data_IF_547985833947
#
_entry.id   IF_547985833947
#
_cell.length_a   1.000
_cell.length_b   1.000
_cell.length_c   1.000
_cell.angle_alpha   90.00
_cell.angle_beta   90.00
_cell.angle_gamma   90.00
#
_symmetry.space_group_name_H-M   'P 1'
#
loop_
_entity.id
_entity.type
_entity.pdbx_description
1 polymer ?
#
# COMPACT_ATOMS: atom_id res chain seq x y z
N UNK A 1 -27.36 -1.89 0.99
CA UNK A 1 -26.04 -2.87 0.32
C UNK A 1 -24.83 -2.63 1.28
N UNK A 2 -24.67 -3.07 1.83
CA UNK A 2 -23.11 -2.87 3.20
C UNK A 2 -22.12 -2.78 2.14
N UNK A 3 -21.69 -1.65 1.23
CA UNK A 3 -20.19 -1.66 0.60
C UNK A 3 -19.06 -2.46 1.95
N UNK A 4 -18.75 -3.65 1.09
CA UNK A 4 -17.70 -4.62 2.03
C UNK A 4 -16.74 -3.81 2.57
N UNK A 5 -16.58 -3.51 3.43
CA UNK A 5 -15.08 -2.96 4.24
C UNK A 5 -13.99 -3.72 3.54
N UNK A 6 -12.80 -3.45 2.14
CA UNK A 6 -11.95 -3.95 1.68
C UNK A 6 -10.88 -2.75 1.72
N UNK A 7 -9.77 -3.77 1.71
CA UNK A 7 -8.29 -2.64 2.00
C UNK A 7 -7.46 -3.60 0.55
N UNK A 8 -6.92 -2.29 0.51
CA UNK A 8 -5.65 -3.66 -0.72
C UNK A 8 -4.60 -3.22 0.24
N UNK A 9 -3.55 -4.38 0.05
CA UNK A 9 -2.45 -4.72 0.88
C UNK A 9 -1.08 -4.47 0.36
N UNK A 10 -0.17 -4.19 0.63
CA UNK A 10 0.86 -3.99 0.59
C UNK A 10 1.88 -4.72 1.11
N UNK A 11 3.20 -5.49 1.00
CA UNK A 11 4.38 -5.89 2.25
C UNK A 11 5.68 -6.05 1.71
N UNK A 12 6.36 -5.63 2.14
CA UNK A 12 7.90 -5.73 1.74
C UNK A 12 9.25 -5.03 2.78
N UNK A 13 10.21 -4.71 2.13
CA UNK A 13 11.04 -4.64 2.64
C UNK A 13 11.53 -3.18 1.82
N UNK A 14 11.81 -1.74 2.83
CA UNK A 14 12.23 -0.45 2.27
C UNK A 14 13.16 0.20 3.30
N UNK A 15 14.23 -0.15 3.32
CA UNK A 15 15.15 0.76 4.56
C UNK A 15 16.01 1.76 3.75
N UNK A 16 15.02 2.58 2.98
CA UNK A 16 15.53 4.01 2.77
C UNK A 16 15.51 4.82 3.83
N UNK A 17 16.00 5.87 3.40
CA UNK A 17 15.60 7.31 4.66
C UNK A 17 14.05 7.11 5.00
N UNK A 18 13.53 8.10 5.95
CA UNK A 18 12.10 8.19 5.59
C UNK A 18 11.83 8.83 5.03
N UNK A 19 12.27 10.35 5.09
CA UNK A 19 11.91 11.37 4.05
C UNK A 19 11.78 10.26 2.30
N UNK A 20 12.87 9.62 2.05
CA UNK A 20 12.91 9.03 0.63
C UNK A 20 11.38 7.85 0.60
N UNK A 21 10.88 7.62 1.76
CA UNK A 21 10.22 6.53 1.68
C UNK A 21 8.61 7.24 1.94
N UNK A 22 8.68 7.79 2.87
CA UNK A 22 7.60 8.93 2.94
C UNK A 22 7.28 9.63 1.52
N UNK A 23 8.13 10.00 0.78
CA UNK A 23 7.94 10.87 -0.26
C UNK A 23 7.01 10.30 -1.51
N UNK A 24 7.20 8.85 -1.69
CA UNK A 24 6.44 7.87 -2.41
C UNK A 24 4.94 8.61 -2.48
N UNK A 25 4.53 8.56 -1.08
CA UNK A 25 2.80 9.14 -0.93
C UNK A 25 2.42 10.29 -1.10
N UNK A 26 3.61 11.46 -1.31
CA UNK A 26 3.43 12.77 -0.74
C UNK A 26 2.50 13.06 -1.85
N UNK A 27 1.24 13.64 -1.57
CA UNK A 27 0.47 14.32 -2.56
C UNK A 27 0.90 16.10 -3.07
N UNK A 28 0.39 16.10 -4.18
CA UNK A 28 1.22 17.47 -4.57
C UNK A 28 -0.23 18.54 -4.28
N UNK A 29 -0.35 19.34 -3.18
CA UNK A 29 -1.18 20.42 -2.97
C UNK A 29 -0.90 21.64 -3.42
N UNK A 30 0.04 22.24 -4.56
CA UNK A 30 0.30 23.65 -4.78
C UNK A 30 -0.50 24.21 -6.08
N UNK A 31 -1.52 23.63 -6.59
CA UNK A 31 -2.00 23.68 -7.80
C UNK A 31 -3.84 23.60 -7.17
N UNK A 32 -3.86 23.55 -6.01
CA UNK A 32 -5.41 23.59 -5.04
C UNK A 32 -6.53 22.55 -6.32
N UNK A 33 -5.94 21.33 -6.33
CA UNK A 33 -7.20 20.18 -7.16
C UNK A 33 -6.98 20.77 -8.57
N UNK A 34 -6.09 21.61 -9.53
CA UNK A 34 -6.36 21.33 -11.13
C UNK A 34 -5.15 20.48 -11.41
N UNK A 35 -5.48 19.58 -11.96
CA UNK A 35 -4.63 18.35 -12.32
C UNK A 35 -4.06 18.54 -13.90
N UNK A 36 -4.80 19.31 -14.26
CA UNK A 36 -4.40 19.96 -15.66
C UNK A 36 -3.23 21.06 -15.69
N UNK A 37 -2.90 21.31 -14.59
CA UNK A 37 -2.02 22.50 -14.31
C UNK A 37 -0.79 21.58 -14.57
N UNK A 38 0.27 22.43 -15.49
CA UNK A 38 1.54 21.99 -16.01
C UNK A 38 2.86 21.71 -15.21
N UNK A 39 2.32 22.41 -13.83
CA UNK A 39 3.54 22.19 -12.22
C UNK A 39 2.93 21.24 -11.32
N UNK A 40 1.67 20.66 -11.65
CA UNK A 40 0.74 19.14 -11.06
C UNK A 40 1.74 18.13 -10.98
N UNK A 41 2.44 17.62 -9.88
CA UNK A 41 3.04 16.68 -9.83
C UNK A 41 2.43 15.11 -8.67
N UNK A 42 2.20 14.36 -10.19
CA UNK A 42 1.45 13.45 -9.69
C UNK A 42 2.76 12.65 -8.65
N UNK A 43 1.25 12.19 -7.61
CA UNK A 43 2.42 11.02 -6.84
C UNK A 43 2.76 9.82 -7.00
N UNK A 44 4.19 9.48 -6.70
CA UNK A 44 4.34 7.66 -7.00
C UNK A 44 3.78 6.62 -7.03
N UNK A 45 3.25 6.86 -5.71
CA UNK A 45 1.91 5.87 -5.19
C UNK A 45 0.64 6.08 -6.52
N UNK A 46 0.40 7.07 -6.16
CA UNK A 46 -0.90 7.45 -7.38
C UNK A 46 -0.63 7.05 -8.76
N UNK A 47 0.46 7.12 -9.48
CA UNK A 47 0.93 6.85 -10.83
C UNK A 47 1.13 5.25 -10.86
N UNK A 48 1.45 4.76 -9.62
CA UNK A 48 2.06 3.61 -9.53
C UNK A 48 0.70 2.24 -9.77
N UNK A 49 -0.77 2.88 -8.57
CA UNK A 49 -1.55 2.58 -8.41
C UNK A 49 -3.06 2.97 -9.82
N UNK A 50 -2.49 3.79 -10.76
CA UNK A 50 -3.41 4.57 -11.64
C UNK A 50 -4.27 5.43 -11.30
N UNK A 51 -4.50 6.34 -10.22
CA UNK A 51 -4.69 7.15 -9.66
C UNK A 51 -4.50 8.90 -9.89
N UNK A 52 -5.14 9.71 -10.47
CA UNK A 52 -5.06 11.11 -10.31
C UNK A 52 -4.48 11.70 -9.04
N UNK A 53 -5.53 10.90 -7.95
CA UNK A 53 -4.99 11.20 -6.41
C UNK A 53 -5.88 10.21 -5.77
N UNK A 54 -4.95 9.63 -4.87
CA UNK A 54 -6.03 9.48 -3.74
C UNK A 54 -6.56 9.64 -2.68
N UNK A 55 -7.29 9.44 -2.24
CA UNK A 55 -7.86 9.87 -0.48
C UNK A 55 -7.03 9.84 0.20
N UNK A 56 -6.55 10.64 1.23
CA UNK A 56 -5.51 10.17 2.05
C UNK A 56 -6.20 9.95 3.21
N UNK A 57 -7.37 9.98 3.73
CA UNK A 57 -8.06 9.44 4.79
C UNK A 57 -8.32 8.15 4.83
N UNK A 58 -8.05 7.25 3.94
CA UNK A 58 -8.31 6.02 3.18
C UNK A 58 -7.44 5.17 3.12
N UNK A 59 -6.02 5.70 3.60
CA UNK A 59 -4.52 5.09 3.37
C UNK A 59 -3.58 4.91 4.82
N UNK A 60 -3.66 3.85 5.11
CA UNK A 60 -3.03 3.48 6.54
C UNK A 60 -1.40 3.31 5.80
N UNK A 61 -0.38 4.22 6.04
CA UNK A 61 1.16 4.30 6.26
C UNK A 61 1.52 4.11 7.46
N UNK A 62 1.63 2.90 7.97
CA UNK A 62 2.49 2.46 9.70
C UNK A 62 3.90 2.92 9.21
N UNK A 63 4.18 3.00 10.70
CA UNK A 63 5.70 3.40 10.88
C UNK A 63 6.83 1.92 10.47
N UNK A 64 7.82 2.18 9.77
CA UNK A 64 8.49 1.26 9.51
C UNK A 64 9.12 0.24 10.27
N UNK A 65 9.43 -0.92 10.71
CA UNK A 65 10.39 -1.86 11.78
C UNK A 65 11.55 -1.11 11.18
N UNK A 66 12.45 -0.92 12.25
CA UNK A 66 13.80 -0.83 11.72
C UNK A 66 14.77 -1.94 11.17
N UNK A 67 14.24 -3.34 11.55
CA UNK A 67 14.89 -4.50 10.98
C UNK A 67 13.32 -5.11 10.75
N UNK A 68 13.97 -6.01 9.19
CA UNK A 68 12.96 -7.11 9.18
C UNK A 68 12.24 -8.02 9.88
N UNK A 69 11.00 -8.14 9.85
CA UNK A 69 10.40 -8.92 11.29
C UNK A 69 9.51 -9.96 10.19
N UNK A 70 8.82 -10.77 10.61
CA UNK A 70 8.35 -11.89 10.69
C UNK A 70 7.19 -11.38 10.29
N UNK A 71 6.43 -12.13 9.17
CA UNK A 71 4.78 -11.83 8.62
C UNK A 71 3.96 -11.94 9.25
N UNK A 72 4.13 -12.64 10.41
CA UNK A 72 3.55 -12.73 11.17
C UNK A 72 2.68 -11.57 12.32
N UNK A 73 4.23 -11.00 12.42
CA UNK A 73 4.43 -9.97 13.62
C UNK A 73 4.10 -8.39 12.53
N UNK A 74 4.27 -8.61 11.38
CA UNK A 74 3.86 -7.08 11.05
C UNK A 74 2.20 -6.74 10.78
N UNK A 75 1.76 -8.32 10.19
CA UNK A 75 0.49 -8.52 9.67
C UNK A 75 -0.24 -7.48 10.76
N UNK A 76 -0.08 -7.55 12.06
CA UNK A 76 -0.64 -7.27 13.17
C UNK A 76 -1.02 -5.45 13.26
N UNK A 77 0.08 -4.97 12.40
CA UNK A 77 -0.30 -3.46 12.30
C UNK A 77 -1.39 -2.84 10.64
N UNK A 78 -1.61 -4.35 10.01
CA UNK A 78 -2.66 -3.88 8.87
C UNK A 78 -4.13 -3.77 9.22
N UNK A 79 -5.02 -2.80 8.66
CA UNK A 79 -5.99 -2.66 9.00
C UNK A 79 -6.98 -3.92 8.15
N UNK A 80 -6.88 -5.33 7.89
CA UNK A 80 -6.89 -6.48 7.77
C UNK A 80 -7.61 -7.64 8.55
N UNK A 81 -8.84 -7.96 8.35
CA UNK A 81 -9.51 -8.87 9.20
C UNK A 81 -8.61 -10.16 9.51
N UNK A 82 -8.67 -10.22 10.69
CA UNK A 82 -7.63 -11.84 11.13
C UNK A 82 -7.74 -13.07 10.08
N UNK A 83 -9.04 -13.20 10.24
CA UNK A 83 -9.54 -14.27 9.02
C UNK A 83 -8.76 -14.38 7.67
N UNK A 84 -8.37 -13.36 7.32
CA UNK A 84 -7.88 -13.21 5.74
C UNK A 84 -6.07 -13.37 6.31
N UNK A 85 -5.38 -13.51 7.48
CA UNK A 85 -3.97 -13.51 7.77
C UNK A 85 -3.57 -14.91 7.34
N UNK A 86 -4.19 -16.25 6.93
CA UNK A 86 -3.95 -17.01 6.71
C UNK A 86 -3.19 -16.69 4.92
N UNK A 87 -4.55 -16.29 4.33
CA UNK A 87 -4.11 -15.95 2.58
C UNK A 87 -3.46 -15.43 2.56
N UNK A 88 -3.22 -13.78 3.08
CA UNK A 88 -1.92 -13.25 2.74
C UNK A 88 -0.73 -13.84 2.69
N UNK A 89 -0.46 -14.82 4.10
CA UNK A 89 0.69 -15.69 4.30
C UNK A 89 0.96 -16.64 2.92
N UNK A 90 -0.01 -17.02 2.30
CA UNK A 90 0.19 -18.03 2.03
C UNK A 90 0.67 -17.24 0.29
N UNK A 91 0.24 -16.15 0.04
CA UNK A 91 0.46 -15.23 -0.85
C UNK A 91 1.76 -14.65 -1.08
N UNK A 92 2.31 -14.11 0.60
CA UNK A 92 3.63 -14.20 0.44
C UNK A 92 4.81 -14.51 0.15
N UNK A 93 4.67 -16.24 0.32
CA UNK A 93 5.43 -17.56 0.76
C UNK A 93 5.67 -17.17 -0.85
N UNK A 94 4.06 -17.33 -1.78
CA UNK A 94 4.38 -17.60 -3.52
C UNK A 94 5.33 -16.19 -3.98
N UNK A 95 5.08 -15.41 -3.56
CA UNK A 95 5.60 -14.60 -3.74
C UNK A 95 7.51 -14.39 -3.21
N UNK A 96 7.76 -15.25 -2.61
CA UNK A 96 9.04 -15.27 -1.62
C UNK A 96 9.46 -14.40 -0.60
N UNK A 97 8.30 -13.52 -0.27
CA UNK A 97 8.21 -12.76 0.66
C UNK A 97 8.29 -13.74 2.08
N UNK A 98 9.48 -13.35 2.78
CA UNK A 98 9.56 -14.56 4.28
C UNK A 98 9.53 -13.58 5.77
N UNK A 99 10.10 -11.99 5.22
CA UNK A 99 10.20 -11.35 6.73
C UNK A 99 9.84 -9.89 5.55
N UNK A 100 9.56 -8.58 6.60
CA UNK A 100 9.06 -7.34 6.03
C UNK A 100 9.05 -6.56 6.78
N UNK A 101 9.56 -5.56 6.81
CA UNK A 101 9.77 -3.92 7.45
C UNK A 101 8.89 -3.34 7.55
N UNK A 102 8.09 -3.17 6.29
CA UNK A 102 7.16 -2.01 5.82
C UNK A 102 5.94 -2.66 5.62
N UNK A 103 4.66 -2.37 5.89
CA UNK A 103 3.11 -2.29 5.50
C UNK A 103 2.39 -1.53 5.21
N UNK A 104 1.54 -1.42 4.38
CA UNK A 104 0.63 -0.40 4.21
C UNK A 104 -0.51 -0.99 3.55
N UNK A 105 -2.04 -0.16 3.71
CA UNK A 105 -2.94 -0.49 3.32
C UNK A 105 -3.64 0.67 2.36
N UNK A 106 -4.74 0.67 1.69
CA UNK A 106 -5.48 1.67 1.12
C UNK A 106 -7.02 1.14 0.76
N UNK A 107 -8.38 1.81 1.58
CA UNK A 107 -9.48 1.31 1.23
C UNK A 107 -9.98 2.33 -0.07
N UNK A 108 -10.02 1.13 -0.45
CA UNK A 108 -10.80 1.51 -2.02
C UNK A 108 -11.23 0.27 -2.59
N UNK A 109 -12.30 -0.35 -2.38
CA UNK A 109 -12.90 -1.20 -3.03
C UNK A 109 -12.99 -1.12 -4.87
N UNK A 110 -13.19 -0.19 -5.18
CA UNK A 110 -13.40 0.44 -6.74
C UNK A 110 -11.94 0.20 -7.38
N UNK A 111 -10.96 0.27 -6.65
CA UNK A 111 -9.72 0.86 -7.11
C UNK A 111 -9.06 -0.81 -7.83
N UNK A 112 -9.39 -0.81 -8.96
CA UNK A 112 -8.74 -1.96 -9.93
C UNK A 112 -7.39 -2.17 -10.17
N UNK A 113 -6.58 -2.34 -9.27
CA UNK A 113 -4.85 -2.98 -9.62
C UNK A 113 -5.24 -4.40 -10.57
N UNK A 114 -4.75 -4.45 -11.47
CA UNK A 114 -4.55 -5.32 -12.74
C UNK A 114 -3.38 -6.24 -13.15
N UNK A 115 -3.14 -6.86 -13.43
CA UNK A 115 -2.05 -8.26 -13.54
C UNK A 115 -1.83 -8.07 -14.97
N UNK A 116 -0.71 -7.67 -15.47
CA UNK A 116 0.81 -8.15 -14.54
C UNK A 116 1.10 -7.00 -13.30
N UNK A 117 1.43 -7.12 -12.13
CA UNK A 117 1.58 -5.95 -10.99
C UNK A 117 3.01 -5.27 -11.35
N UNK A 118 2.92 -4.44 -11.26
CA UNK A 118 4.43 -4.05 -10.50
C UNK A 118 5.24 -4.59 -9.79
N UNK A 119 6.37 -5.22 -10.59
CA UNK A 119 7.39 -5.87 -9.48
C UNK A 119 7.82 -5.31 -8.62
N UNK A 120 7.45 -3.87 -7.84
CA UNK A 120 7.81 -2.87 -6.55
C UNK A 120 6.68 -1.92 -6.79
N UNK A 121 6.10 -1.59 -6.07
CA UNK A 121 5.69 -0.50 -5.05
C UNK A 121 6.37 0.17 -4.20
N UNK A 122 7.20 0.97 -4.12
CA UNK A 122 8.33 1.39 -3.25
C UNK A 122 9.17 0.35 -2.13
N UNK A 123 9.80 -0.43 -2.98
CA UNK A 123 10.03 -2.45 -2.37
C UNK A 123 9.03 -2.98 -2.22
N UNK A 124 7.89 -2.51 -2.11
CA UNK A 124 6.96 -3.71 -1.85
C UNK A 124 6.10 -4.50 -2.58
N UNK A 125 5.71 -5.79 -2.42
CA UNK A 125 4.50 -6.13 -3.49
C UNK A 125 3.31 -5.37 -3.50
N UNK A 126 2.61 -5.85 -4.30
CA UNK A 126 0.97 -6.09 -4.00
C UNK A 126 0.73 -7.30 -3.62
N UNK A 127 0.01 -7.21 -2.59
CA UNK A 127 -0.74 -8.37 -1.89
C UNK A 127 -1.80 -9.03 -2.53
N UNK A 128 -2.77 -7.99 -2.26
CA UNK A 128 -3.85 -8.31 -3.01
C UNK A 128 -5.57 -7.52 -1.90
N UNK A 129 -6.36 -7.84 -2.45
CA UNK A 129 -7.94 -7.24 -1.84
C UNK A 129 -8.30 -8.04 -0.77
N UNK A 130 -8.50 -7.25 0.34
CA UNK A 130 -8.42 -8.38 1.66
C UNK A 130 -10.11 -7.51 2.83
N UNK A 131 -10.31 -8.62 3.38
CA UNK A 131 -11.71 -7.77 3.70
C UNK A 131 -10.34 -7.05 5.08
N UNK A 132 -11.41 -5.73 5.50
CA UNK A 132 -10.84 -5.01 6.44
C UNK A 132 -11.65 -5.29 8.10
N UNK A 133 -10.56 -4.77 8.79
CA UNK A 133 -10.47 -5.24 10.62
C UNK A 133 -12.02 -4.00 10.46
#
# INVERSE_FOLDING_TARGET
MTTENRVHLWIGNNFSSEDEYIKYFELDYSVEGNFDDPNYKLCQFCKDVGLQWYEDDFIGIIPRYDESVSIDEILVDAAVDQDEFQSIKDICEKLGIKEANAIFWYQDSELHINPPYKEQYNDMKYIGLFKGD
#
